data_IF_760254580634
#
_entry.id   IF_760254580634
#
_cell.length_a   1.000
_cell.length_b   1.000
_cell.length_c   1.000
_cell.angle_alpha   90.00
_cell.angle_beta   90.00
_cell.angle_gamma   90.00
#
_symmetry.space_group_name_H-M   'P 1'
#
loop_
_entity.id
_entity.type
_entity.pdbx_description
1 polymer ?
#
# COMPACT_ATOMS: atom_id res chain seq x y z
N UNK A 1 -16.41 -1.90 7.27
CA UNK A 1 -16.01 0.00 6.94
C UNK A 1 -14.53 -0.04 7.42
N UNK A 2 -13.77 0.63 6.85
CA UNK A 2 -12.82 1.44 7.65
C UNK A 2 -12.97 3.23 7.93
N UNK A 3 -13.35 3.30 9.32
CA UNK A 3 -14.10 4.55 9.46
C UNK A 3 -13.30 5.94 9.19
N UNK A 4 -11.66 5.67 9.50
CA UNK A 4 -10.21 6.69 9.85
C UNK A 4 -10.43 7.10 8.35
N UNK A 5 -10.72 6.40 7.29
CA UNK A 5 -10.78 6.80 5.76
C UNK A 5 -10.94 8.29 5.28
N UNK A 6 -10.48 8.86 5.22
CA UNK A 6 -11.30 10.52 4.15
C UNK A 6 -12.26 9.93 2.93
N UNK A 7 -13.41 10.93 3.40
CA UNK A 7 -14.41 11.15 2.38
C UNK A 7 -13.98 10.63 0.78
N UNK A 8 -12.97 11.01 0.01
CA UNK A 8 -12.48 10.55 -1.45
C UNK A 8 -12.34 9.15 -1.72
N UNK A 9 -12.30 8.15 -0.24
CA UNK A 9 -11.08 7.56 0.43
C UNK A 9 -12.47 6.25 0.33
N UNK A 10 -13.47 6.52 1.21
CA UNK A 10 -14.55 5.23 1.74
C UNK A 10 -14.88 4.60 0.85
N UNK A 11 -15.03 4.66 0.22
CA UNK A 11 -15.70 3.45 -1.12
C UNK A 11 -14.65 2.31 -1.53
N UNK A 12 -13.36 2.43 -0.87
CA UNK A 12 -12.55 1.52 -1.15
C UNK A 12 -13.05 0.34 -0.42
N UNK A 13 -13.52 0.69 0.77
CA UNK A 13 -14.12 -0.47 1.61
C UNK A 13 -15.63 -0.48 2.20
N UNK A 14 -16.76 0.30 1.23
CA UNK A 14 -18.07 -0.04 0.88
C UNK A 14 -18.32 -1.64 1.38
N UNK A 15 -17.90 -1.97 0.48
CA UNK A 15 -18.47 -3.64 -0.41
C UNK A 15 -17.48 -4.59 0.32
N UNK A 16 -16.52 -3.90 0.65
CA UNK A 16 -15.53 -5.54 1.54
C UNK A 16 -14.22 -4.72 1.97
N UNK A 17 -13.14 -5.29 2.01
CA UNK A 17 -11.81 -5.14 2.92
C UNK A 17 -10.95 -4.58 1.71
N UNK A 18 -10.15 -3.58 2.45
CA UNK A 18 -9.11 -3.12 1.54
C UNK A 18 -7.87 -4.11 1.39
N UNK A 19 -7.30 -4.52 0.85
CA UNK A 19 -5.96 -5.11 0.54
C UNK A 19 -4.88 -4.21 -0.12
N UNK A 20 -3.86 -4.72 0.34
CA UNK A 20 -2.41 -3.44 -0.39
C UNK A 20 -1.80 -4.62 -0.89
N UNK A 21 -0.94 -4.37 -1.30
CA UNK A 21 0.29 -4.89 -2.14
C UNK A 21 1.19 -4.06 -2.75
N UNK A 22 2.39 -4.50 -3.27
CA UNK A 22 3.21 -3.72 -3.98
C UNK A 22 3.94 -4.67 -4.94
N UNK A 23 5.17 -4.23 -6.06
CA UNK A 23 5.98 -4.41 -6.84
C UNK A 23 5.40 -5.74 -7.49
N UNK A 24 4.47 -5.94 -7.87
CA UNK A 24 4.39 -7.37 -8.49
C UNK A 24 5.06 -7.73 -9.75
N UNK A 25 5.87 -6.33 -10.59
CA UNK A 25 6.89 -7.02 -11.70
C UNK A 25 6.48 -8.47 -12.52
N UNK A 26 4.85 -8.32 -12.84
CA UNK A 26 4.51 -9.81 -13.33
C UNK A 26 5.43 -9.56 -14.68
N UNK A 27 6.08 -10.41 -15.16
CA UNK A 27 7.01 -10.83 -16.66
C UNK A 27 8.67 -9.73 -16.53
N UNK A 28 8.18 -9.32 -15.24
CA UNK A 28 10.20 -8.73 -15.71
C UNK A 28 11.00 -9.70 -15.56
N UNK A 29 12.35 -9.88 -16.46
CA UNK A 29 13.45 -10.52 -16.47
C UNK A 29 14.09 -10.55 -15.07
N UNK A 30 14.11 -9.00 -14.73
CA UNK A 30 14.99 -9.07 -13.20
C UNK A 30 14.90 -9.40 -12.40
N UNK A 31 13.11 -9.82 -11.93
CA UNK A 31 12.78 -10.30 -10.65
C UNK A 31 14.01 -11.09 -10.01
N UNK A 32 14.55 -12.14 -10.52
CA UNK A 32 15.01 -13.21 -9.89
C UNK A 32 16.54 -12.77 -9.59
N UNK A 33 17.16 -11.32 -9.86
CA UNK A 33 17.99 -10.87 -9.73
C UNK A 33 18.21 -10.00 -8.38
N UNK A 34 16.48 -9.41 -8.19
CA UNK A 34 16.18 -8.69 -6.97
C UNK A 34 16.33 -9.88 -6.19
N UNK A 35 15.11 -10.76 -6.42
CA UNK A 35 15.13 -11.90 -5.42
C UNK A 35 15.03 -13.46 -5.83
N UNK A 36 16.22 -14.28 -5.38
CA UNK A 36 16.17 -15.82 -6.53
C UNK A 36 14.83 -16.70 -6.28
N UNK A 37 13.83 -16.50 -4.94
CA UNK A 37 13.17 -17.06 -4.80
C UNK A 37 11.76 -16.17 -5.21
N UNK A 38 11.83 -15.41 -6.31
CA UNK A 38 10.93 -14.94 -7.19
C UNK A 38 9.52 -15.76 -7.62
N UNK A 39 8.27 -15.61 -7.32
CA UNK A 39 7.91 -16.50 -7.74
C UNK A 39 6.95 -16.08 -9.28
N UNK A 40 6.61 -17.27 -10.28
CA UNK A 40 6.21 -16.61 -11.10
C UNK A 40 4.77 -15.90 -10.92
N UNK A 41 4.32 -15.54 -12.08
CA UNK A 41 3.10 -14.53 -12.03
C UNK A 41 1.70 -14.83 -11.77
N UNK A 42 1.68 -16.25 -11.88
CA UNK A 42 0.20 -17.27 -11.77
C UNK A 42 0.17 -17.45 -10.23
N UNK A 43 1.76 -17.98 -9.55
CA UNK A 43 1.78 -18.30 -8.29
C UNK A 43 1.45 -16.72 -7.30
N UNK A 44 1.64 -15.80 -8.02
CA UNK A 44 1.49 -14.50 -7.46
C UNK A 44 0.19 -14.41 -7.33
N UNK A 45 -0.87 -14.60 -8.21
CA UNK A 45 -2.00 -14.19 -8.48
C UNK A 45 -2.25 -15.32 -7.31
N UNK A 46 -2.51 -16.82 -7.34
CA UNK A 46 -2.91 -17.38 -6.94
C UNK A 46 -2.99 -17.11 -5.10
N UNK A 47 -1.42 -16.99 -4.37
CA UNK A 47 -1.23 -16.26 -3.46
C UNK A 47 -2.48 -15.11 -3.31
N UNK A 48 -2.38 -14.25 -3.66
CA UNK A 48 -3.31 -13.05 -3.73
C UNK A 48 -5.22 -13.23 -3.63
N UNK A 49 -4.96 -14.14 -4.83
CA UNK A 49 -6.91 -14.50 -4.39
C UNK A 49 -7.41 -15.49 -3.72
N UNK A 50 -6.35 -16.28 -2.47
CA UNK A 50 -6.85 -17.54 -1.29
C UNK A 50 -6.98 -16.22 -0.50
N UNK A 51 -6.33 -14.84 -0.76
CA UNK A 51 -7.30 -13.51 0.46
C UNK A 51 -7.84 -12.64 -0.21
N UNK A 52 -8.04 -12.39 -1.50
CA UNK A 52 -8.77 -11.17 -1.95
C UNK A 52 -9.84 -11.97 -2.17
N UNK A 53 -11.35 -11.66 -2.46
CA UNK A 53 -12.29 -11.39 -2.57
C UNK A 53 -12.75 -10.92 -4.16
N UNK A 54 -14.23 -11.17 -4.37
CA UNK A 54 -14.89 -10.16 -5.86
C UNK A 54 -15.55 -9.16 -4.97
N UNK A 55 -15.37 -8.69 -3.76
CA UNK A 55 -16.28 -7.20 -3.28
C UNK A 55 -15.36 -7.12 -2.81
N UNK A 56 -13.79 -7.12 -2.47
CA UNK A 56 -12.92 -6.37 -1.95
C UNK A 56 -12.29 -5.67 -2.96
N UNK A 57 -11.47 -4.55 -2.36
CA UNK A 57 -10.54 -3.37 -2.92
C UNK A 57 -9.23 -3.93 -2.53
N UNK A 58 -8.83 -4.09 -4.59
CA UNK A 58 -7.32 -4.69 -4.10
C UNK A 58 -6.30 -3.12 -4.50
N UNK A 59 -5.23 -2.73 -3.75
CA UNK A 59 -4.51 -1.00 -3.82
C UNK A 59 -3.28 -2.14 -4.34
N UNK A 60 -2.57 -1.48 -5.22
CA UNK A 60 -1.37 -1.60 -6.15
C UNK A 60 -0.40 -0.44 -5.55
N UNK A 61 0.73 -0.55 -4.83
CA UNK A 61 1.62 0.65 -4.61
C UNK A 61 2.52 0.80 -5.92
N UNK A 62 1.97 -0.07 -7.08
CA UNK A 62 3.12 0.54 -7.84
C UNK A 62 4.21 -0.74 -8.32
N UNK A 63 4.94 -0.48 -9.66
CA UNK A 63 5.66 -1.60 -10.22
C UNK A 63 5.20 -3.18 -10.07
N UNK A 64 4.15 -2.94 -11.53
CA UNK A 64 3.26 -4.13 -11.72
C UNK A 64 3.56 -5.00 -13.15
N UNK A 65 4.54 -3.87 -13.76
CA UNK A 65 5.01 -5.45 -14.95
C UNK A 65 3.83 -5.59 -15.71
N UNK A 66 3.59 -6.74 -15.97
CA UNK A 66 2.72 -6.86 -16.98
C UNK A 66 1.54 -6.97 -16.28
N UNK A 67 0.70 -5.66 -16.90
CA UNK A 67 -0.46 -4.92 -16.03
C UNK A 67 -1.53 -5.73 -16.98
N UNK A 68 -1.68 -6.85 -17.49
CA UNK A 68 -2.56 -7.26 -18.44
C UNK A 68 -3.21 -9.04 -17.05
N UNK A 69 -2.25 -9.07 -16.10
CA UNK A 69 -2.41 -9.91 -15.04
C UNK A 69 -3.45 -9.79 -13.75
N UNK A 70 -3.32 -8.17 -13.93
CA UNK A 70 -4.51 -7.17 -12.93
C UNK A 70 -5.66 -7.90 -13.29
N UNK A 71 -6.09 -8.59 -14.24
CA UNK A 71 -7.38 -9.00 -14.90
C UNK A 71 -7.81 -10.31 -14.50
N UNK A 72 -7.15 -10.91 -13.63
CA UNK A 72 -7.28 -12.41 -12.94
C UNK A 72 -6.93 -12.06 -11.25
N UNK A 73 -6.64 -10.98 -10.86
CA UNK A 73 -6.87 -10.53 -9.28
C UNK A 73 -8.55 -10.37 -9.18
N UNK A 74 -9.51 -11.16 -8.16
CA UNK A 74 -10.43 -11.10 -7.63
C UNK A 74 -11.47 -10.10 -7.67
N UNK A 75 -10.54 -9.30 -7.02
CA UNK A 75 -10.88 -7.62 -6.33
C UNK A 75 -11.66 -7.02 -7.63
N UNK A 76 -13.12 -7.12 -7.23
CA UNK A 76 -13.90 -6.07 -8.42
C UNK A 76 -13.35 -4.57 -8.79
N UNK A 77 -12.93 -3.66 -7.60
CA UNK A 77 -11.93 -2.34 -7.23
C UNK A 77 -11.24 -2.68 -7.50
N UNK A 78 -10.49 -2.10 -8.52
CA UNK A 78 -8.68 -2.65 -8.45
C UNK A 78 -7.88 -0.64 -8.86
N UNK A 79 -6.95 -0.45 -7.51
CA UNK A 79 -6.66 1.19 -7.36
C UNK A 79 -4.57 0.86 -7.88
N UNK A 80 -4.37 1.72 -8.38
CA UNK A 80 -2.77 1.63 -8.52
C UNK A 80 -2.37 3.37 -8.11
N UNK A 81 -1.86 3.26 -7.54
CA UNK A 81 -0.75 4.34 -6.78
C UNK A 81 0.62 3.98 -7.67
N UNK A 82 1.24 4.76 -8.69
CA UNK A 82 2.39 4.69 -9.09
C UNK A 82 3.18 4.27 -9.22
N UNK A 83 4.48 3.41 -9.39
CA UNK A 83 5.76 3.27 -9.18
C UNK A 83 6.84 3.69 -10.62
N UNK A 84 8.23 3.86 -10.18
CA UNK A 84 8.52 4.02 -10.89
C UNK A 84 9.14 3.65 -11.96
N UNK A 85 8.69 2.24 -12.70
CA UNK A 85 9.11 1.59 -13.49
C UNK A 85 7.42 1.37 -14.45
N UNK A 86 6.48 1.95 -13.85
CA UNK A 86 4.82 1.99 -14.06
C UNK A 86 4.96 3.36 -15.33
N UNK A 87 4.01 3.04 -16.15
CA UNK A 87 3.60 4.09 -17.42
C UNK A 87 2.23 4.32 -17.58
N UNK A 88 1.34 5.17 -16.67
CA UNK A 88 0.31 5.63 -16.54
C UNK A 88 -1.02 4.96 -17.73
N UNK A 89 -0.51 5.39 -19.06
CA UNK A 89 -1.28 4.98 -20.13
C UNK A 89 -1.32 3.54 -20.38
N UNK A 90 -0.38 2.66 -20.07
CA UNK A 90 -0.02 1.36 -20.33
C UNK A 90 -1.66 0.30 -18.78
N UNK A 91 -1.40 1.18 -17.71
CA UNK A 91 -1.87 0.54 -16.70
C UNK A 91 -3.29 0.73 -16.45
N UNK A 92 -3.70 1.98 -16.84
CA UNK A 92 -4.66 2.78 -16.72
C UNK A 92 -6.00 1.62 -17.12
N UNK A 93 -6.10 1.08 -18.39
CA UNK A 93 -7.22 0.21 -18.47
C UNK A 93 -7.59 -1.24 -17.82
N UNK A 94 -6.53 -0.88 -17.00
CA UNK A 94 -6.68 -2.54 -16.12
C UNK A 94 -7.25 -2.11 -14.44
N UNK A 95 -7.00 -0.95 -14.00
CA UNK A 95 -7.47 -0.08 -12.82
C UNK A 95 -8.72 0.82 -13.25
N UNK A 96 -9.22 1.14 -11.68
CA UNK A 96 -10.66 1.21 -11.45
C UNK A 96 -10.22 3.07 -11.46
N UNK A 97 -8.96 2.59 -10.71
CA UNK A 97 -8.66 4.45 -10.39
C UNK A 97 -6.79 4.54 -10.20
N UNK A 98 -6.46 5.39 -10.97
CA UNK A 98 -4.37 5.47 -10.87
C UNK A 98 -4.86 7.32 -10.77
N UNK A 99 -2.91 6.97 -9.65
CA UNK A 99 -2.85 8.02 -8.72
C UNK A 99 -1.55 8.05 -9.25
N UNK A 100 -0.73 9.46 -9.27
CA UNK A 100 0.48 9.90 -10.24
C UNK A 100 1.46 9.59 -8.19
N UNK A 101 1.05 9.76 -7.32
CA UNK A 101 2.16 9.37 -6.39
C UNK A 101 1.33 9.33 -5.13
N UNK A 102 1.86 9.62 -4.04
CA UNK A 102 2.04 9.33 -2.36
C UNK A 102 0.70 10.05 -2.17
N UNK A 103 -0.53 9.41 -1.70
CA UNK A 103 -1.82 9.44 -0.66
C UNK A 103 -2.01 9.41 0.60
N UNK A 104 -2.19 10.38 1.38
CA UNK A 104 -2.98 10.06 2.92
C UNK A 104 -4.33 9.82 2.96
N UNK A 105 -4.49 8.47 2.60
CA UNK A 105 -5.64 7.68 2.51
C UNK A 105 -6.77 8.07 4.47
N UNK A 106 -6.10 8.61 5.10
CA UNK A 106 -6.57 8.72 6.73
C UNK A 106 -5.54 10.05 7.17
N UNK A 107 -5.62 10.31 8.31
CA UNK A 107 -4.72 11.26 8.83
C UNK A 107 -3.75 10.58 9.16
N UNK A 108 -3.67 9.67 9.38
CA UNK A 108 -2.02 8.89 10.02
C UNK A 108 -1.81 8.22 9.12
N UNK A 109 -2.24 7.60 8.12
CA UNK A 109 -2.10 6.33 6.92
C UNK A 109 -1.71 7.49 5.80
N UNK A 110 -0.26 6.87 4.97
CA UNK A 110 0.15 7.47 3.69
C UNK A 110 0.44 6.19 2.93
N UNK A 111 -0.13 6.12 2.03
CA UNK A 111 -0.01 5.05 1.18
C UNK A 111 1.12 5.68 -0.31
N UNK A 112 2.32 5.26 -0.42
CA UNK A 112 3.58 5.35 -1.44
C UNK A 112 4.43 4.11 -2.17
N UNK A 113 4.52 4.34 -3.53
CA UNK A 113 5.91 3.32 -4.04
C UNK A 113 6.74 3.30 -3.29
N UNK A 114 7.23 4.62 -3.16
CA UNK A 114 9.03 4.80 -2.37
C UNK A 114 8.19 4.81 -1.05
N UNK A 115 9.37 4.77 0.11
CA UNK A 115 9.36 4.92 1.32
C UNK A 115 9.58 6.36 1.97
N UNK A 116 8.74 7.48 2.48
CA UNK A 116 8.98 8.42 2.17
C UNK A 116 9.55 9.07 3.45
N UNK A 117 10.73 9.30 3.97
CA UNK A 117 11.41 9.87 4.69
C UNK A 117 11.04 11.14 5.31
N UNK A 118 11.43 11.58 6.58
CA UNK A 118 11.17 12.99 7.49
C UNK A 118 9.57 13.34 7.93
N UNK A 119 8.69 12.56 7.43
CA UNK A 119 7.50 12.37 7.89
C UNK A 119 7.46 12.31 9.57
N UNK A 120 6.64 12.89 9.92
CA UNK A 120 6.26 12.31 11.95
C UNK A 120 5.12 12.25 11.61
N UNK A 121 4.55 10.95 13.12
CA UNK A 121 3.47 10.57 13.38
C UNK A 121 2.58 10.41 11.48
N UNK A 122 3.03 9.53 11.43
CA UNK A 122 2.21 8.82 10.46
C UNK A 122 2.75 7.08 10.29
N UNK A 123 1.68 6.40 9.68
CA UNK A 123 2.07 4.79 9.00
C UNK A 123 2.46 5.02 7.84
N UNK A 124 3.68 5.01 6.88
CA UNK A 124 3.66 4.88 5.86
C UNK A 124 3.50 3.54 5.10
N UNK A 125 3.26 3.17 4.50
CA UNK A 125 2.69 1.49 3.94
C UNK A 125 3.55 1.79 2.58
N UNK A 126 4.08 1.43 2.07
CA UNK A 126 5.36 1.32 0.57
C UNK A 126 5.38 0.27 0.19
N UNK A 127 6.10 0.15 -1.14
CA UNK A 127 6.72 -1.05 -1.55
C UNK A 127 8.16 -0.69 -1.88
N UNK A 128 8.54 -0.48 -3.18
CA UNK A 128 10.02 -0.13 -3.81
C UNK A 128 11.21 -0.83 -3.23
N UNK A 129 11.36 -1.07 -1.69
CA UNK A 129 12.69 -1.70 -1.30
C UNK A 129 12.28 -3.17 -1.49
N UNK A 130 13.18 -3.77 -2.51
CA UNK A 130 12.89 -5.29 -2.31
C UNK A 130 14.20 -6.03 -1.33
N UNK A 131 14.10 -5.59 -0.57
CA UNK A 131 14.99 -5.74 0.62
C UNK A 131 14.45 -6.27 1.60
N UNK A 132 14.43 -7.14 2.41
CA UNK A 132 14.16 -7.54 3.45
C UNK A 132 14.99 -6.88 5.07
N UNK A 133 15.84 -5.98 5.18
CA UNK A 133 15.65 -5.20 5.99
C UNK A 133 15.05 -4.20 6.23
N UNK A 134 14.55 -4.04 7.40
CA UNK A 134 13.78 -2.72 8.06
C UNK A 134 14.13 -1.69 8.33
N UNK A 135 14.09 -0.62 7.53
CA UNK A 135 14.52 1.06 7.67
C UNK A 135 13.53 1.74 8.34
N UNK A 136 13.86 2.09 9.40
CA UNK A 136 12.98 3.05 10.22
C UNK A 136 13.97 4.38 10.03
N UNK A 137 12.77 5.39 9.82
CA UNK A 137 13.13 6.87 10.22
C UNK A 137 12.41 7.47 11.61
N UNK A 138 13.16 8.06 12.10
CA UNK A 138 12.88 8.49 13.36
C UNK A 138 11.38 9.31 13.34
N UNK A 139 10.27 8.93 13.61
CA UNK A 139 8.63 9.13 13.82
C UNK A 139 7.80 8.97 12.66
N UNK A 140 8.19 8.19 11.38
CA UNK A 140 7.70 7.55 10.45
C UNK A 140 7.57 6.42 10.88
N UNK A 141 6.34 5.68 11.12
CA UNK A 141 6.23 3.73 10.79
C UNK A 141 6.35 3.38 9.51
N UNK A 142 6.96 2.18 9.29
CA UNK A 142 7.16 2.18 7.97
C UNK A 142 6.79 0.41 7.86
N UNK A 143 5.82 0.59 7.19
CA UNK A 143 5.46 -1.22 6.59
C UNK A 143 5.77 -1.42 4.75
N UNK A 144 7.00 -1.94 4.59
CA UNK A 144 7.13 -2.67 3.31
C UNK A 144 6.37 -3.98 2.94
N UNK A 145 5.72 -3.42 1.63
CA UNK A 145 4.48 -4.44 1.11
C UNK A 145 5.54 -4.82 -0.44
N UNK A 146 6.39 -4.49 -0.98
CA UNK A 146 7.37 -5.45 -1.76
C UNK A 146 6.40 -6.70 -1.98
N UNK A 147 6.54 -7.51 -3.17
CA UNK A 147 5.76 -8.73 -3.10
C UNK A 147 6.72 -9.55 -2.46
N UNK A 148 7.82 -9.62 -2.74
CA UNK A 148 9.16 -10.89 -2.37
C UNK A 148 9.45 -10.37 -0.74
N UNK A 149 9.17 -9.13 -0.33
CA UNK A 149 9.46 -9.15 1.31
C UNK A 149 7.74 -9.59 2.25
N UNK A 150 6.99 -9.19 1.93
CA UNK A 150 5.91 -9.80 2.65
C UNK A 150 5.09 -11.28 1.73
N UNK A 151 6.33 -12.42 1.30
CA UNK A 151 5.52 -13.05 0.76
C UNK A 151 4.48 -13.40 -0.69
N UNK A 152 4.60 -12.13 -1.06
CA UNK A 152 3.37 -11.98 -2.19
C UNK A 152 2.54 -11.77 -1.12
N UNK A 153 1.94 -12.18 0.01
CA UNK A 153 0.52 -12.26 0.57
C UNK A 153 -0.05 -10.38 1.00
N UNK A 154 -1.21 -9.90 0.24
CA UNK A 154 -1.59 -8.68 0.44
C UNK A 154 -2.13 -8.22 2.06
N UNK A 155 -1.65 -7.16 2.27
CA UNK A 155 -2.33 -6.76 3.97
C UNK A 155 -3.99 -5.97 3.42
N UNK A 156 -3.75 -6.79 4.74
CA UNK A 156 -5.92 -6.25 4.99
C UNK A 156 -5.61 -4.74 5.59
N UNK A 157 -5.76 -3.99 5.24
CA UNK A 157 -5.74 -2.41 6.09
C UNK A 157 -6.91 -2.39 7.09
N UNK A 158 -7.83 -2.87 7.33
CA UNK A 158 -8.74 -3.16 7.87
C UNK A 158 -8.71 -3.42 9.65
N UNK A 159 -7.64 -5.05 9.21
CA UNK A 159 -7.55 -6.07 9.89
C UNK A 159 -6.05 -5.21 11.06
N UNK A 160 -4.93 -4.24 10.09
CA UNK A 160 -4.22 -3.47 10.70
C UNK A 160 -4.41 -2.81 11.28
N UNK A 161 -5.72 -2.01 11.25
CA UNK A 161 -6.06 -0.70 11.89
C UNK A 161 -6.65 -1.43 13.25
N UNK A 162 -7.16 -2.61 13.36
CA UNK A 162 -8.65 -2.86 14.71
C UNK A 162 -7.15 -3.42 15.41
N UNK A 163 -5.80 -3.95 14.86
CA UNK A 163 -5.05 -4.48 15.61
C UNK A 163 -4.37 -3.59 16.53
N UNK A 164 -4.62 -2.36 16.33
CA UNK A 164 -4.20 -1.25 17.18
C UNK A 164 -2.71 -1.05 16.37
N UNK A 165 -2.81 -0.77 15.21
CA UNK A 165 -1.30 0.06 14.25
C UNK A 165 -1.13 1.02 14.05
N UNK A 166 -2.20 2.42 14.80
CA UNK A 166 -2.08 3.60 14.78
C UNK A 166 -2.04 3.42 16.05
N UNK A 167 -2.22 3.25 17.53
CA UNK A 167 -2.44 3.49 18.56
C UNK A 167 -1.51 4.72 19.17
N UNK A 168 -0.24 4.32 18.78
CA UNK A 168 0.88 4.98 19.28
C UNK A 168 1.16 6.23 18.07
N UNK A 169 0.63 6.24 17.32
CA UNK A 169 0.68 7.16 16.12
C UNK A 169 0.76 8.67 16.45
N UNK A 170 1.20 9.68 16.84
CA UNK A 170 0.07 11.10 17.13
C UNK A 170 -0.66 11.43 15.91
N UNK A 171 -1.41 12.43 16.11
CA UNK A 171 -2.02 13.09 15.13
C UNK A 171 -1.00 14.38 14.83
N UNK A 172 -0.73 15.30 13.90
CA UNK A 172 -0.78 16.42 14.08
C UNK A 172 -0.82 17.53 14.52
N UNK A 173 -2.72 17.56 14.24
CA UNK A 173 -2.86 18.78 14.61
C UNK A 173 -3.23 18.45 16.30
N UNK A 174 -3.03 17.13 17.14
CA UNK A 174 -2.86 17.23 18.33
C UNK A 174 -1.17 17.74 19.11
N UNK A 175 -0.59 17.64 18.23
CA UNK A 175 1.02 18.27 18.57
C UNK A 175 0.68 19.52 18.25
N UNK A 176 0.32 20.30 17.63
CA UNK A 176 -0.18 21.64 17.47
C UNK A 176 -0.87 22.17 19.00
N UNK A 177 -1.57 21.33 19.10
CA UNK A 177 -2.51 22.00 20.02
C UNK A 177 -1.97 21.77 21.48
N UNK A 178 -0.84 20.98 21.65
CA UNK A 178 0.18 20.01 22.69
C UNK A 178 1.21 21.49 23.02
N UNK A 179 1.73 21.84 21.79
CA UNK A 179 2.93 22.65 21.83
C UNK A 179 2.19 24.48 22.18
N UNK A 180 1.16 24.34 21.88
CA UNK A 180 0.75 25.86 22.31
C UNK A 180 0.23 25.85 23.56
N UNK A 181 -0.37 24.91 24.76
CA UNK A 181 -0.74 24.56 26.13
C UNK A 181 0.54 24.82 26.38
N UNK A 182 1.88 23.94 25.82
CA UNK A 182 3.00 24.32 26.34
C UNK A 182 3.72 25.45 26.61
N UNK A 183 3.19 26.38 26.09
CA UNK A 183 3.50 28.08 25.64
C UNK A 183 3.03 28.90 26.96
N UNK A 184 2.00 28.14 27.18
CA UNK A 184 0.89 29.06 28.13
C UNK A 184 1.07 28.62 29.60
N UNK A 185 1.78 27.60 29.63
CA UNK A 185 2.34 27.28 30.88
C UNK A 185 3.81 27.98 31.49
#
# INVERSE_FOLDING_TARGET
>A
MIPCLYEPFKHWAENGSVYILSDLHFDDSDCKLMAPDWVSPQEQIDIINKMVMSNDCFVCLGDVGNPEYIRQIRAKQKILILGNHDKKHVCAPYFNEVYDGALFVADKILLSHEPVNGLKWCLNIHGHDHSRVERFDSGCEHINLAANVCEYKPLNLGKLIKNGALADIKNIHRMVIDKQRRKEN
#
